data_IF_755496732924
#
_entry.id   IF_755496732924
#
_cell.length_a   1.000
_cell.length_b   1.000
_cell.length_c   1.000
_cell.angle_alpha   90.00
_cell.angle_beta   90.00
_cell.angle_gamma   90.00
#
_symmetry.space_group_name_H-M   'P 1'
#
loop_
_entity.id
_entity.type
_entity.pdbx_description
1 polymer ?
#
# COMPACT_ATOMS: atom_id res chain seq x y z
N UNK A 1 55.25 -66.16 7.65
CA UNK A 1 55.62 -64.90 8.42
C UNK A 1 54.29 -64.79 9.12
N UNK A 2 54.20 -64.61 9.99
CA UNK A 2 53.09 -64.45 11.00
C UNK A 2 52.81 -62.69 10.69
N UNK A 3 51.51 -61.83 10.60
CA UNK A 3 51.19 -60.57 11.95
C UNK A 3 49.59 -60.74 11.65
N UNK A 4 48.88 -60.77 13.05
CA UNK A 4 47.95 -60.50 13.40
C UNK A 4 47.30 -59.04 13.45
N UNK A 5 46.59 -58.61 12.96
CA UNK A 5 45.81 -57.52 13.97
C UNK A 5 44.40 -57.59 13.59
N UNK A 6 43.67 -57.24 15.30
CA UNK A 6 42.39 -57.19 15.17
C UNK A 6 41.16 -56.30 14.75
N UNK A 7 40.17 -56.93 15.15
CA UNK A 7 38.82 -56.47 14.83
C UNK A 7 38.61 -55.12 15.02
N UNK A 8 37.44 -54.25 13.96
CA UNK A 8 36.77 -53.34 14.89
C UNK A 8 35.33 -53.59 13.91
N UNK A 9 34.37 -54.25 14.85
CA UNK A 9 33.35 -53.89 13.99
C UNK A 9 32.83 -52.26 13.90
N UNK A 10 31.71 -52.05 12.25
CA UNK A 10 30.86 -51.44 12.39
C UNK A 10 29.81 -51.93 11.81
N UNK A 11 28.42 -52.73 12.04
CA UNK A 11 27.33 -52.69 11.51
C UNK A 11 27.06 -51.27 10.61
N UNK A 12 27.19 -51.61 9.57
CA UNK A 12 26.17 -50.90 8.63
C UNK A 12 25.08 -50.73 8.32
N UNK A 13 24.34 -50.02 9.62
CA UNK A 13 23.11 -50.09 9.34
C UNK A 13 22.77 -49.24 8.14
N UNK A 14 22.19 -49.80 6.60
CA UNK A 14 21.19 -49.22 6.05
C UNK A 14 20.26 -48.80 6.32
N UNK A 15 20.10 -47.35 6.22
CA UNK A 15 19.13 -46.45 6.23
C UNK A 15 18.48 -46.97 5.33
N UNK A 16 17.69 -47.37 4.74
CA UNK A 16 16.35 -47.02 3.72
C UNK A 16 15.56 -45.95 3.89
N UNK A 17 16.39 -44.85 3.39
CA UNK A 17 15.71 -43.63 3.12
C UNK A 17 13.85 -43.61 2.13
N UNK A 18 13.15 -44.23 3.40
CA UNK A 18 11.93 -44.30 2.47
C UNK A 18 11.45 -42.77 2.29
N UNK A 19 11.70 -42.02 1.32
CA UNK A 19 10.98 -40.79 1.32
C UNK A 19 9.21 -40.68 0.80
N UNK A 20 9.07 -41.02 1.74
CA UNK A 20 7.59 -40.52 2.33
C UNK A 20 7.30 -39.07 1.39
N UNK A 21 6.83 -39.50 0.00
CA UNK A 21 6.01 -38.63 -0.48
C UNK A 21 4.97 -38.62 0.54
N UNK A 22 4.91 -37.55 1.22
CA UNK A 22 4.02 -36.74 1.85
C UNK A 22 3.68 -35.88 0.96
N UNK A 23 2.00 -36.08 0.61
CA UNK A 23 1.40 -35.17 -0.33
C UNK A 23 1.08 -34.26 0.57
N UNK A 24 2.34 -32.97 0.28
CA UNK A 24 1.86 -31.52 0.57
C UNK A 24 0.45 -31.39 0.13
N UNK A 25 -0.63 -30.98 0.98
CA UNK A 25 -1.83 -30.96 -0.10
C UNK A 25 -1.35 -29.83 -0.76
N UNK A 26 -1.90 -29.61 -1.87
CA UNK A 26 -1.88 -28.67 -2.62
C UNK A 26 -2.32 -27.25 -2.46
N UNK A 27 -1.53 -26.42 -2.16
CA UNK A 27 -1.51 -25.17 -1.27
C UNK A 27 -2.31 -24.25 -1.94
N UNK A 28 -3.98 -24.20 -1.57
CA UNK A 28 -4.95 -23.15 -1.99
C UNK A 28 -4.40 -21.98 -1.71
N UNK A 29 -4.52 -21.17 -2.38
CA UNK A 29 -4.10 -19.47 -2.06
C UNK A 29 -5.24 -18.17 -2.42
N UNK A 30 -4.98 -16.85 -1.91
CA UNK A 30 -5.86 -16.49 -2.36
C UNK A 30 -4.86 -15.35 -2.59
N UNK A 31 -4.68 -14.43 -4.11
CA UNK A 31 -3.57 -12.96 -4.26
C UNK A 31 -4.38 -11.96 -4.52
N UNK A 32 -4.03 -10.78 -4.21
CA UNK A 32 -4.50 -9.69 -4.75
C UNK A 32 -3.83 -8.45 -4.08
N UNK A 33 -4.73 -7.10 -4.17
CA UNK A 33 -4.55 -5.85 -3.25
C UNK A 33 -4.74 -6.62 -1.77
N UNK A 34 -3.70 -5.79 -0.87
CA UNK A 34 -4.37 -5.84 0.46
C UNK A 34 -4.51 -4.77 1.41
N UNK A 35 -3.59 -3.74 0.28
CA UNK A 35 -4.83 -2.64 0.70
C UNK A 35 -5.23 -1.68 -0.26
N UNK A 36 -6.41 -1.10 0.12
CA UNK A 36 -7.87 -0.92 -0.88
C UNK A 36 -8.73 0.49 -0.25
N UNK A 37 -8.85 0.91 -0.87
CA UNK A 37 -9.82 2.54 -1.10
C UNK A 37 -11.02 2.32 -0.61
N UNK A 38 -12.13 1.86 0.10
CA UNK A 38 -13.15 1.32 -0.21
C UNK A 38 -14.11 2.15 -0.57
N UNK A 39 -15.12 1.24 -1.59
CA UNK A 39 -15.94 1.38 -3.13
C UNK A 39 -15.30 1.41 -4.16
N UNK A 40 -14.33 0.96 -4.21
CA UNK A 40 -13.74 0.74 -5.64
C UNK A 40 -13.85 -0.67 -5.47
N UNK A 41 -13.56 -1.59 -6.69
CA UNK A 41 -13.41 -2.47 -7.39
C UNK A 41 -11.99 -3.46 -7.27
N UNK A 42 -11.75 -4.36 -6.38
CA UNK A 42 -10.44 -4.67 -6.92
C UNK A 42 -10.56 -6.66 -7.19
N UNK A 43 -9.44 -6.82 -8.03
CA UNK A 43 -9.10 -8.61 -8.72
C UNK A 43 -8.48 -8.83 -7.54
N UNK A 44 -9.16 -10.32 -7.56
CA UNK A 44 -8.77 -11.08 -6.28
C UNK A 44 -8.37 -12.98 -7.00
N UNK A 45 -7.15 -13.25 -7.26
CA UNK A 45 -7.02 -14.42 -8.01
C UNK A 45 -6.81 -15.58 -6.94
N UNK A 46 -7.57 -16.93 -7.51
CA UNK A 46 -7.57 -17.69 -6.24
C UNK A 46 -6.91 -18.99 -7.11
N UNK A 47 -5.85 -19.56 -6.34
CA UNK A 47 -4.94 -20.49 -6.91
C UNK A 47 -5.63 -21.74 -6.13
N UNK A 48 -5.85 -23.28 -6.42
CA UNK A 48 -6.02 -24.51 -5.99
C UNK A 48 -5.55 -25.77 -6.92
N UNK A 49 -5.70 -27.13 -6.60
CA UNK A 49 -5.81 -27.66 -7.71
C UNK A 49 -7.33 -28.58 -7.37
N UNK A 50 -7.98 -28.36 -7.94
CA UNK A 50 -9.37 -28.75 -8.01
C UNK A 50 -9.30 -30.02 -8.39
N UNK A 51 -10.32 -30.69 -8.25
CA UNK A 51 -10.22 -32.48 -8.78
C UNK A 51 -11.82 -32.41 -8.86
N UNK A 52 -12.53 -33.21 -9.84
CA UNK A 52 -13.81 -33.12 -10.28
C UNK A 52 -15.10 -32.95 -8.82
N UNK A 53 -14.38 -33.54 -8.02
CA UNK A 53 -15.69 -33.93 -6.95
C UNK A 53 -15.14 -32.39 -5.78
N UNK A 54 -14.21 -31.55 -6.14
CA UNK A 54 -13.68 -31.07 -5.28
C UNK A 54 -14.90 -29.62 -4.40
N UNK A 55 -15.42 -29.45 -3.81
CA UNK A 55 -16.13 -28.54 -3.42
C UNK A 55 -15.15 -27.08 -2.70
N UNK A 56 -15.70 -25.99 -3.20
CA UNK A 56 -15.13 -24.45 -3.32
C UNK A 56 -16.41 -24.16 -2.77
N UNK A 57 -16.01 -23.62 -1.44
CA UNK A 57 -16.59 -21.92 -0.50
C UNK A 57 -15.62 -20.22 -0.66
N UNK A 58 -16.04 -19.44 -1.60
CA UNK A 58 -15.53 -18.34 -0.89
C UNK A 58 -16.15 -17.60 -0.57
N UNK A 59 -15.97 -17.23 0.50
CA UNK A 59 -17.16 -15.73 0.76
C UNK A 59 -16.20 -14.44 1.22
N UNK A 60 -16.67 -13.20 0.95
CA UNK A 60 -16.16 -12.03 1.99
C UNK A 60 -17.10 -11.56 2.57
N UNK A 61 -16.18 -11.11 3.77
CA UNK A 61 -16.74 -10.42 5.02
C UNK A 61 -16.17 -8.50 4.90
N UNK A 62 -17.54 -7.88 5.01
CA UNK A 62 -16.61 -6.62 5.09
C UNK A 62 -16.79 -5.92 3.61
N UNK A 63 -17.53 -6.73 2.34
CA UNK A 63 -17.08 -6.58 1.11
C UNK A 63 -18.59 -7.10 0.25
N UNK A 64 -18.55 -7.03 -1.09
CA UNK A 64 -19.63 -7.46 -2.04
C UNK A 64 -18.76 -8.27 -3.38
N UNK A 65 -19.38 -9.25 -3.63
CA UNK A 65 -18.24 -9.91 -5.13
C UNK A 65 -19.70 -9.25 -5.92
N UNK A 66 -19.08 -9.23 -7.26
CA UNK A 66 -19.63 -8.24 -8.77
C UNK A 66 -21.53 -8.15 -8.43
N UNK A 67 -21.41 -9.99 -8.36
CA UNK A 67 -23.26 -9.97 -8.57
C UNK A 67 -23.78 -9.94 -7.10
N UNK A 68 -23.30 -8.68 -6.00
CA UNK A 68 -23.99 -8.26 -5.06
C UNK A 68 -23.82 -9.61 -3.57
N UNK A 69 -23.54 -10.88 -4.06
CA UNK A 69 -23.59 -11.81 -2.96
C UNK A 69 -21.85 -11.51 -2.11
N UNK A 70 -22.12 -12.61 -0.89
CA UNK A 70 -20.74 -12.51 0.32
C UNK A 70 -20.56 -13.63 0.02
N UNK A 71 -21.32 -14.92 -0.61
CA UNK A 71 -20.64 -16.14 -0.72
C UNK A 71 -20.65 -16.41 -2.08
N UNK A 72 -19.40 -17.67 -2.51
CA UNK A 72 -20.18 -17.96 -3.97
C UNK A 72 -20.56 -19.47 -3.65
N UNK A 73 -21.13 -20.11 -4.69
CA UNK A 73 -21.33 -21.55 -4.18
C UNK A 73 -21.08 -22.50 -4.18
N UNK A 74 -21.09 -23.57 -3.17
CA UNK A 74 -20.14 -24.57 -3.20
C UNK A 74 -19.85 -25.37 -3.78
N UNK A 75 -19.03 -25.13 -4.97
CA UNK A 75 -18.88 -26.30 -5.83
C UNK A 75 -18.25 -25.49 -7.09
N UNK A 76 -18.88 -24.33 -7.36
CA UNK A 76 -17.99 -23.07 -8.06
C UNK A 76 -16.32 -23.04 -7.73
N UNK A 77 -15.60 -22.93 -9.04
CA UNK A 77 -14.06 -22.95 -8.74
C UNK A 77 -13.86 -21.56 -9.80
N UNK A 78 -13.70 -20.19 -9.22
CA UNK A 78 -13.59 -19.24 -9.86
C UNK A 78 -11.85 -19.36 -10.00
N UNK A 79 -11.58 -18.99 -10.94
CA UNK A 79 -9.66 -18.94 -10.85
C UNK A 79 -9.66 -17.33 -10.33
N UNK A 80 -10.98 -16.37 -10.68
CA UNK A 80 -10.55 -14.99 -10.10
C UNK A 80 -11.86 -14.29 -9.91
N UNK A 81 -11.82 -13.59 -8.66
CA UNK A 81 -12.99 -12.79 -8.57
C UNK A 81 -12.87 -10.92 -8.26
N UNK A 82 -14.09 -10.56 -8.53
CA UNK A 82 -13.78 -9.00 -8.34
C UNK A 82 -15.14 -8.70 -7.08
N UNK A 83 -14.42 -8.11 -5.81
CA UNK A 83 -14.76 -7.37 -5.02
C UNK A 83 -14.79 -6.04 -4.61
N UNK A 84 -15.54 -5.22 -3.97
CA UNK A 84 -16.07 -4.55 -3.37
C UNK A 84 -16.15 -3.91 -2.00
N UNK A 85 -15.41 -3.68 -2.08
CA UNK A 85 -14.86 -3.27 -0.40
C UNK A 85 -15.47 -2.29 0.39
N UNK A 86 -16.39 -2.71 1.51
CA UNK A 86 -16.91 -1.21 2.50
C UNK A 86 -15.87 -0.99 3.50
N UNK A 87 -16.16 0.32 4.16
CA UNK A 87 -15.32 0.59 4.95
C UNK A 87 -16.07 -0.08 6.49
N UNK A 88 -15.74 -1.50 6.23
CA UNK A 88 -15.89 -2.32 7.81
C UNK A 88 -14.69 -2.53 8.69
N UNK A 89 -14.80 -2.59 10.35
CA UNK A 89 -14.01 -3.36 10.69
C UNK A 89 -12.96 -4.41 10.57
N UNK A 90 -13.85 -5.46 10.10
CA UNK A 90 -13.34 -6.46 9.39
C UNK A 90 -13.93 -6.85 7.82
N UNK A 91 -12.23 -6.65 7.05
CA UNK A 91 -12.60 -7.38 5.21
C UNK A 91 -11.43 -8.10 5.06
N UNK A 92 -12.27 -9.45 4.43
CA UNK A 92 -11.68 -10.55 4.59
C UNK A 92 -12.00 -11.72 3.73
N UNK A 93 -11.52 -11.90 2.72
CA UNK A 93 -11.36 -13.40 2.15
C UNK A 93 -11.46 -14.49 2.60
N UNK A 94 -12.23 -15.11 2.45
CA UNK A 94 -12.16 -16.77 2.96
C UNK A 94 -12.14 -17.84 1.86
N UNK A 95 -11.49 -18.70 1.67
CA UNK A 95 -11.42 -20.01 1.22
C UNK A 95 -11.44 -21.38 1.62
N UNK A 96 -12.72 -22.12 1.65
CA UNK A 96 -12.45 -23.34 2.10
C UNK A 96 -13.12 -24.64 1.42
N UNK A 97 -11.77 -25.44 0.86
CA UNK A 97 -12.27 -26.39 0.29
C UNK A 97 -11.88 -27.68 1.15
N UNK A 98 -11.82 -29.20 0.17
CA UNK A 98 -11.59 -30.57 0.75
C UNK A 98 -10.08 -30.44 0.21
N UNK A 99 -9.04 -29.35 -0.80
CA UNK A 99 -7.68 -29.58 -0.73
C UNK A 99 -7.22 -28.69 0.37
N UNK A 100 -7.30 -27.84 0.86
CA UNK A 100 -7.26 -27.10 1.97
C UNK A 100 -7.88 -25.59 1.86
N UNK A 101 -7.27 -24.53 3.12
CA UNK A 101 -8.13 -23.69 3.29
C UNK A 101 -7.01 -22.49 3.23
N UNK A 102 -7.28 -21.31 3.15
CA UNK A 102 -6.79 -19.84 2.93
C UNK A 102 -7.39 -18.69 3.25
N UNK A 103 -7.37 -17.62 3.31
CA UNK A 103 -7.49 -16.32 3.88
C UNK A 103 -7.13 -15.43 3.43
N UNK A 104 -7.68 -14.12 3.40
CA UNK A 104 -6.81 -12.45 3.40
C UNK A 104 -7.44 -11.73 3.45
N UNK A 105 -7.12 -11.46 4.77
CA UNK A 105 -7.70 -9.55 4.92
C UNK A 105 -7.07 -8.73 3.97
N UNK A 106 -7.63 -7.63 4.38
CA UNK A 106 -7.15 -6.73 3.80
C UNK A 106 -7.63 -4.96 4.78
N UNK A 107 -6.85 -4.17 4.60
CA UNK A 107 -6.87 -3.22 4.69
C UNK A 107 -7.24 -1.92 3.89
N UNK A 108 -8.14 -1.05 4.61
CA UNK A 108 -8.84 0.09 4.34
C UNK A 108 -7.85 1.36 4.39
N UNK A 109 -7.97 2.30 3.68
CA UNK A 109 -7.11 3.55 3.42
C UNK A 109 -7.75 4.59 2.61
N UNK A 110 -7.47 5.59 3.04
CA UNK A 110 -7.92 6.36 2.27
C UNK A 110 -7.36 7.63 1.14
N UNK A 111 -8.41 8.29 0.24
CA UNK A 111 -7.83 8.98 -0.75
C UNK A 111 -6.47 9.85 -0.04
N UNK A 112 -5.24 9.98 -0.70
CA UNK A 112 -4.40 11.06 -0.51
C UNK A 112 -4.89 12.39 -0.75
N UNK A 113 -4.14 12.83 0.55
CA UNK A 113 -4.39 14.60 0.91
C UNK A 113 -2.74 14.77 1.25
N UNK A 114 -2.18 15.68 0.65
CA UNK A 114 -0.81 16.56 0.82
C UNK A 114 -1.13 17.78 1.62
N UNK A 115 -2.13 17.63 2.71
CA UNK A 115 -2.05 18.51 3.94
C UNK A 115 -2.85 19.38 3.15
N UNK A 116 -3.13 20.59 3.78
CA UNK A 116 -3.78 21.84 3.56
C UNK A 116 -2.59 23.42 4.40
N UNK A 117 -2.56 24.61 3.47
CA UNK A 117 -1.37 25.40 3.89
C UNK A 117 -2.78 25.81 5.11
N UNK A 118 -1.68 26.25 6.45
CA UNK A 118 -2.52 27.19 7.11
C UNK A 118 -3.14 28.13 7.00
N UNK A 119 -4.44 28.95 7.28
CA UNK A 119 -5.32 29.80 6.54
C UNK A 119 -4.77 30.63 7.09
N UNK A 120 -3.93 31.34 8.32
CA UNK A 120 -3.05 32.34 8.88
C UNK A 120 -2.37 32.72 7.75
N UNK A 121 -1.35 32.00 6.57
CA UNK A 121 -0.15 31.38 5.85
C UNK A 121 -1.07 31.76 4.18
N UNK A 122 -2.38 32.02 4.13
CA UNK A 122 -2.73 31.73 2.98
C UNK A 122 -2.59 33.64 2.25
N UNK A 123 -2.48 34.29 3.08
CA UNK A 123 -1.42 35.30 1.83
C UNK A 123 -1.12 35.77 3.34
N UNK A 124 -0.05 36.44 2.70
CA UNK A 124 1.15 37.57 3.26
C UNK A 124 1.93 38.75 2.92
N UNK A 125 1.69 39.75 3.45
CA UNK A 125 2.64 40.79 2.73
C UNK A 125 3.87 40.88 2.83
N UNK A 126 5.06 41.22 1.99
CA UNK A 126 6.10 41.47 1.70
C UNK A 126 6.46 42.63 2.34
N UNK A 127 7.12 42.45 3.32
CA UNK A 127 7.97 43.34 4.02
C UNK A 127 9.93 42.92 3.58
N UNK A 128 10.61 44.45 3.30
CA UNK A 128 11.60 44.06 2.56
C UNK A 128 12.62 44.42 4.45
N UNK A 129 12.31 44.39 5.32
CA UNK A 129 12.86 44.02 6.90
C UNK A 129 12.62 42.77 7.19
N UNK A 130 11.70 42.16 7.10
CA UNK A 130 11.89 40.33 7.57
C UNK A 130 12.63 40.02 6.71
N UNK A 131 13.54 39.29 7.42
CA UNK A 131 14.37 38.27 6.84
C UNK A 131 14.01 36.69 6.57
N UNK A 132 13.02 36.19 6.65
CA UNK A 132 12.61 35.02 6.66
C UNK A 132 10.87 34.62 6.73
N UNK A 133 10.69 34.14 6.15
CA UNK A 133 8.85 33.71 5.72
C UNK A 133 8.59 32.03 6.34
N UNK A 134 7.95 31.72 6.81
CA UNK A 134 7.15 30.73 6.76
C UNK A 134 5.91 30.24 6.33
N UNK A 135 5.84 29.03 5.62
CA UNK A 135 4.14 28.62 5.40
C UNK A 135 3.89 27.29 6.06
N UNK A 136 2.92 27.49 6.85
CA UNK A 136 3.22 26.07 7.70
C UNK A 136 2.02 25.18 6.87
N UNK A 137 2.27 24.20 6.90
CA UNK A 137 1.25 23.32 6.14
C UNK A 137 1.02 21.66 7.46
N UNK A 138 -0.05 21.35 7.11
CA UNK A 138 -0.76 20.10 8.28
C UNK A 138 -0.09 18.33 7.42
N UNK A 139 -0.16 17.68 8.67
CA UNK A 139 0.53 16.57 7.70
C UNK A 139 0.09 16.17 6.35
N UNK A 140 0.03 15.45 5.33
CA UNK A 140 -0.61 14.68 4.26
C UNK A 140 -0.97 13.18 5.20
N UNK A 141 -1.92 12.93 4.58
CA UNK A 141 -3.20 11.40 4.99
C UNK A 141 -3.25 10.76 4.11
N UNK A 142 -3.45 9.54 3.91
CA UNK A 142 -4.32 8.64 2.82
C UNK A 142 -3.35 8.16 1.98
N UNK A 143 -3.20 7.69 0.75
CA UNK A 143 -2.46 6.72 -0.09
C UNK A 143 -2.74 5.41 0.29
N UNK A 144 -1.14 4.85 0.58
CA UNK A 144 -0.90 3.25 1.01
C UNK A 144 -1.26 3.09 2.36
N UNK A 145 -1.30 1.66 2.95
CA UNK A 145 -2.12 1.94 4.18
C UNK A 145 -0.73 1.63 5.34
N UNK A 146 0.09 1.98 4.72
CA UNK A 146 1.54 2.00 5.07
C UNK A 146 2.32 2.89 4.26
N UNK A 147 1.95 4.65 4.69
CA UNK A 147 1.82 5.64 3.67
C UNK A 147 3.55 6.00 4.21
N UNK A 148 4.40 6.65 2.91
CA UNK A 148 5.50 6.94 3.83
C UNK A 148 5.59 8.37 2.38
N UNK A 149 5.46 9.85 2.59
CA UNK A 149 5.42 10.78 2.64
C UNK A 149 6.90 11.22 2.06
N UNK A 150 7.05 11.84 0.63
CA UNK A 150 8.11 12.75 0.33
C UNK A 150 7.33 14.27 0.00
N UNK A 151 8.23 15.14 0.27
CA UNK A 151 7.49 16.85 0.09
C UNK A 151 8.53 17.71 -0.84
N UNK A 152 7.80 18.56 -1.65
CA UNK A 152 8.52 19.44 -2.35
C UNK A 152 7.90 20.34 -2.07
N UNK A 153 8.45 21.65 -1.93
CA UNK A 153 8.14 23.21 -1.69
C UNK A 153 8.19 23.79 -3.23
N UNK A 154 7.33 24.37 -3.96
CA UNK A 154 7.26 24.56 -5.23
C UNK A 154 6.81 26.39 -5.35
N UNK A 155 7.49 27.18 -6.28
CA UNK A 155 7.09 28.51 -6.08
C UNK A 155 6.50 28.45 -7.56
N UNK A 156 5.45 30.26 -7.91
CA UNK A 156 5.02 30.28 -9.33
C UNK A 156 4.71 31.46 -9.06
N UNK A 157 5.10 32.55 -10.54
CA UNK A 157 4.98 33.51 -10.40
C UNK A 157 3.10 33.80 -11.31
N UNK A 158 2.79 33.26 -11.69
CA UNK A 158 2.10 32.67 -12.76
C UNK A 158 1.04 32.00 -12.67
N UNK A 159 1.05 31.42 -11.34
CA UNK A 159 0.16 30.48 -10.80
C UNK A 159 0.19 29.02 -11.66
N UNK A 160 0.41 29.13 -12.76
CA UNK A 160 0.67 27.89 -13.97
C UNK A 160 2.11 27.01 -13.91
N UNK A 161 2.99 27.67 -13.98
CA UNK A 161 4.54 26.87 -14.42
C UNK A 161 4.86 27.57 -12.77
N UNK A 162 5.45 25.95 -12.10
CA UNK A 162 5.72 25.68 -10.92
C UNK A 162 7.28 25.18 -10.36
N UNK A 163 7.63 25.93 -10.00
CA UNK A 163 9.52 25.77 -10.24
C UNK A 163 9.57 25.12 -8.58
N UNK A 164 10.32 24.10 -8.59
CA UNK A 164 10.88 23.86 -7.42
C UNK A 164 12.07 24.42 -6.66
N UNK A 165 11.60 25.16 -4.73
CA UNK A 165 12.68 25.40 -4.03
C UNK A 165 13.54 23.64 -3.72
N UNK A 166 14.55 24.52 -4.43
CA UNK A 166 15.87 23.74 -4.01
C UNK A 166 16.36 23.16 -2.45
N UNK A 167 16.10 22.11 -1.93
CA UNK A 167 16.45 21.71 -0.59
C UNK A 167 15.11 21.67 0.23
N UNK A 168 14.13 22.29 -0.54
CA UNK A 168 12.80 22.58 0.78
C UNK A 168 11.59 21.47 0.53
N UNK A 169 12.53 20.31 0.99
CA UNK A 169 11.72 19.18 1.48
C UNK A 169 10.96 19.02 2.88
N UNK A 170 10.70 20.08 3.59
CA UNK A 170 10.24 20.01 4.97
C UNK A 170 8.61 19.51 4.95
N UNK A 171 7.93 19.40 6.04
CA UNK A 171 6.58 19.82 5.85
C UNK A 171 6.45 21.63 5.76
N UNK A 172 7.13 22.19 6.81
CA UNK A 172 6.82 23.76 6.82
C UNK A 172 7.75 24.07 5.94
N UNK A 173 7.58 24.90 5.23
CA UNK A 173 8.74 25.91 4.11
C UNK A 173 8.75 27.29 5.17
N UNK A 174 10.03 27.08 5.09
CA UNK A 174 10.98 28.25 5.83
C UNK A 174 11.85 28.54 5.04
N UNK A 175 12.19 29.94 4.48
CA UNK A 175 13.15 30.82 3.43
C UNK A 175 12.95 32.15 3.80
N UNK A 176 14.36 32.39 3.11
CA UNK A 176 14.74 33.81 3.15
C UNK A 176 14.12 34.23 1.71
N UNK A 177 13.54 35.57 1.30
CA UNK A 177 13.18 35.89 0.01
C UNK A 177 13.84 37.69 -0.05
N UNK A 178 14.15 38.18 -1.49
CA UNK A 178 14.22 39.13 -1.96
C UNK A 178 13.07 38.97 -3.12
N UNK A 179 11.75 38.54 -2.80
CA UNK A 179 10.77 38.94 -4.19
C UNK A 179 10.86 40.24 -4.64
N UNK A 180 10.83 40.15 -6.45
CA UNK A 180 10.38 41.06 -7.11
C UNK A 180 9.33 41.65 -7.73
N UNK A 181 8.28 40.12 -7.98
CA UNK A 181 6.94 40.14 -8.21
C UNK A 181 6.10 38.83 -7.04
N UNK A 182 4.61 39.44 -6.75
CA UNK A 182 4.26 38.72 -6.06
C UNK A 182 4.36 37.35 -6.51
N UNK A 183 4.60 36.24 -5.37
CA UNK A 183 4.88 34.78 -6.05
C UNK A 183 4.19 34.20 -5.12
N UNK A 184 3.17 32.64 -5.58
CA UNK A 184 2.90 31.60 -5.03
C UNK A 184 3.46 30.55 -4.63
N UNK A 185 2.76 30.23 -3.67
CA UNK A 185 3.55 28.66 -3.06
C UNK A 185 2.63 27.65 -2.92
N UNK A 186 3.13 26.52 -3.34
CA UNK A 186 2.52 25.08 -2.73
C UNK A 186 3.52 23.66 -2.61
N UNK A 187 3.05 23.31 -1.45
CA UNK A 187 3.88 21.70 -1.59
C UNK A 187 3.29 20.80 -2.31
N UNK A 188 4.04 20.02 -3.50
CA UNK A 188 3.93 18.84 -3.59
C UNK A 188 3.86 17.38 -2.33
N UNK A 189 3.40 16.41 -2.66
CA UNK A 189 3.44 15.14 -1.79
C UNK A 189 2.83 14.12 -2.56
N UNK A 190 4.63 13.15 -2.46
CA UNK A 190 4.16 12.42 -3.06
C UNK A 190 3.94 11.20 -2.06
N UNK A 191 3.24 10.05 -2.20
CA UNK A 191 3.42 8.65 -1.04
C UNK A 191 3.93 7.25 -1.96
N UNK A 192 4.54 7.19 -1.47
CA UNK A 192 6.12 6.39 -2.07
C UNK A 192 5.27 4.69 -2.52
N UNK A 193 4.37 5.13 -1.92
CA UNK A 193 3.76 2.86 -1.93
C UNK A 193 2.72 2.74 -2.95
N UNK A 194 1.91 4.01 -3.62
CA UNK A 194 1.28 4.11 -4.57
C UNK A 194 2.25 4.82 -5.60
N UNK A 195 2.89 5.66 -5.43
CA UNK A 195 3.55 6.74 -6.28
C UNK A 195 2.37 7.62 -6.25
N UNK A 196 1.52 8.13 -5.71
CA UNK A 196 0.27 9.11 -6.36
C UNK A 196 1.12 10.50 -5.48
N UNK A 197 0.89 11.58 -6.21
CA UNK A 197 1.15 12.73 -6.12
C UNK A 197 -0.31 13.98 -5.95
N UNK A 198 -0.31 14.10 -4.78
CA UNK A 198 -1.09 15.72 -4.62
C UNK A 198 -0.34 16.55 -4.89
N UNK A 199 -1.54 17.71 -4.13
CA UNK A 199 -0.58 19.46 -4.02
C UNK A 199 -1.55 19.98 -3.13
N UNK A 200 -1.13 20.39 -1.92
CA UNK A 200 -1.25 21.64 -1.01
C UNK A 200 -2.33 22.77 -2.01
N UNK A 201 -3.49 23.27 -1.39
CA UNK A 201 -3.74 24.60 -2.05
C UNK A 201 -2.60 25.40 -1.99
N UNK A 202 -2.78 26.58 -2.58
CA UNK A 202 -1.38 27.64 -2.54
C UNK A 202 -1.94 28.92 -1.52
N UNK A 203 -0.48 29.67 -1.24
CA UNK A 203 -0.39 30.65 -0.46
C UNK A 203 0.10 31.70 -1.25
N UNK A 204 0.11 32.48 -0.83
CA UNK A 204 0.56 33.76 -1.89
C UNK A 204 1.46 34.96 -1.22
N UNK A 205 2.57 35.47 -1.63
CA UNK A 205 3.73 36.47 -1.05
C UNK A 205 3.37 37.89 -1.29
N UNK A 206 2.82 38.91 -1.27
CA UNK A 206 2.20 39.87 -2.02
C UNK A 206 3.20 40.74 -2.01
N UNK A 207 3.61 41.55 -3.15
CA UNK A 207 4.04 42.90 -3.04
C UNK A 207 3.43 44.13 -3.18
N UNK A 208 2.99 44.80 -1.70
CA UNK A 208 2.57 46.35 -2.63
C UNK A 208 2.96 47.15 -3.36
#
# INVERSE_FOLDING_TARGET
MQRFINLNRKAGMAAVLLVFCLRLPAQVSITGPACILPGNAYQYVIHGSWNAGATVQLCVQGGVFQNGGHCIAAGEKPSSVIVTWSDSALMKLSLVSGSGNASMEVQATSALTGGAINDSDLVKTYDPGIGEYQFRCGDASGGACNPIYSYQWQKSVDGLNWINIGGATAKDLVFNSNLKVSTQFRRMCMESGSNTIVYSGTAMLVIE
#
